data_IF_296331384160
#
_entry.id   IF_296331384160
#
_cell.length_a   1.000
_cell.length_b   1.000
_cell.length_c   1.000
_cell.angle_alpha   90.00
_cell.angle_beta   90.00
_cell.angle_gamma   90.00
#
_symmetry.space_group_name_H-M   'P 1'
#
loop_
_entity.id
_entity.type
_entity.pdbx_description
1 polymer ?
#
# COMPACT_ATOMS: atom_id res chain seq x y z
N UNK A 1 -3.67 -0.12 3.50
CA UNK A 1 -2.55 -0.57 2.28
C UNK A 1 -2.86 -0.84 1.18
N UNK A 2 -2.71 -0.90 0.39
CA UNK A 2 -2.47 -1.19 -0.81
C UNK A 2 -1.96 -2.30 -1.56
N UNK A 3 -2.94 -3.11 -2.69
CA UNK A 3 -2.16 -4.55 -3.40
C UNK A 3 -1.13 -4.11 -4.59
N UNK A 4 -0.47 -5.05 -4.88
CA UNK A 4 0.38 -5.06 -5.98
C UNK A 4 0.31 -6.24 -6.91
N UNK A 5 -0.51 -6.19 -8.15
CA UNK A 5 -0.88 -7.05 -9.06
C UNK A 5 -0.14 -7.10 -10.21
N UNK A 6 0.93 -8.50 -9.70
CA UNK A 6 1.35 -8.82 -11.35
C UNK A 6 0.44 -9.88 -12.26
N UNK A 7 0.31 -9.41 -13.34
CA UNK A 7 0.23 -10.09 -14.29
C UNK A 7 0.91 -10.48 -15.48
N UNK A 8 1.20 -12.00 -15.42
CA UNK A 8 1.79 -12.73 -16.00
C UNK A 8 0.92 -13.40 -17.29
N UNK A 9 1.80 -13.19 -18.39
CA UNK A 9 1.37 -14.11 -19.60
C UNK A 9 -0.01 -13.34 -20.19
N UNK A 10 -0.36 -11.72 -20.20
CA UNK A 10 -1.24 -11.44 -20.44
C UNK A 10 -0.64 -10.73 -21.63
N UNK A 11 -1.05 -11.70 -22.70
CA UNK A 11 -0.05 -11.31 -23.86
C UNK A 11 -1.53 -10.77 -25.45
N UNK A 12 -1.22 -10.37 -26.07
CA UNK A 12 -1.98 -10.06 -27.48
C UNK A 12 -3.13 -9.27 -26.57
N UNK A 13 -4.65 -9.37 -27.49
CA UNK A 13 -6.12 -9.08 -26.94
C UNK A 13 -6.22 -9.26 -25.48
N UNK A 14 -5.82 -10.42 -24.91
CA UNK A 14 -5.86 -10.88 -23.36
C UNK A 14 -5.19 -9.92 -22.84
N UNK A 15 -4.24 -9.80 -22.77
CA UNK A 15 -3.14 -8.17 -22.35
C UNK A 15 -3.91 -6.79 -22.00
N UNK A 16 -4.97 -6.13 -23.66
CA UNK A 16 -5.81 -5.45 -23.76
C UNK A 16 -6.93 -5.48 -22.88
N UNK A 17 -7.87 -6.57 -23.15
CA UNK A 17 -9.10 -6.72 -21.85
C UNK A 17 -8.17 -6.85 -20.72
N UNK A 18 -7.25 -7.59 -19.88
CA UNK A 18 -7.18 -7.68 -18.85
C UNK A 18 -6.58 -5.74 -18.52
N UNK A 19 -5.90 -5.17 -19.22
CA UNK A 19 -5.51 -3.59 -18.63
C UNK A 19 -7.00 -2.82 -18.63
N UNK A 20 -7.39 -2.89 -19.50
CA UNK A 20 -8.69 -2.34 -19.55
C UNK A 20 -9.82 -2.66 -18.48
N UNK A 21 -9.76 -4.10 -17.92
CA UNK A 21 -10.70 -4.55 -16.27
C UNK A 21 -9.69 -3.60 -15.45
N UNK A 22 -8.43 -3.78 -15.00
CA UNK A 22 -7.95 -2.98 -14.31
C UNK A 22 -8.13 -1.85 -13.85
N UNK A 23 -7.65 -1.09 -15.03
CA UNK A 23 -8.42 0.16 -15.19
C UNK A 23 -9.31 0.57 -14.64
N UNK A 24 -10.32 0.14 -15.23
CA UNK A 24 -11.70 0.38 -14.96
C UNK A 24 -12.32 0.06 -13.87
N UNK A 25 -11.62 -0.62 -13.10
CA UNK A 25 -11.54 -0.97 -11.50
C UNK A 25 -10.81 -0.38 -10.15
N UNK A 26 -10.55 0.84 -11.10
CA UNK A 26 -9.45 1.78 -10.03
C UNK A 26 -8.31 1.16 -9.71
N UNK A 27 -7.75 0.29 -10.26
CA UNK A 27 -6.14 0.13 -10.03
C UNK A 27 -5.23 0.81 -11.33
N UNK A 28 -4.55 1.06 -11.01
CA UNK A 28 -3.38 2.04 -11.63
C UNK A 28 -2.34 1.42 -12.24
N UNK A 29 -2.19 1.53 -13.56
CA UNK A 29 -1.22 0.48 -14.14
C UNK A 29 0.57 1.17 -13.73
N UNK A 30 1.50 0.41 -13.58
CA UNK A 30 2.78 0.77 -13.30
C UNK A 30 3.32 1.18 -14.19
N UNK A 31 4.26 2.24 -14.57
CA UNK A 31 4.81 3.10 -16.03
C UNK A 31 5.99 1.68 -16.22
N UNK A 32 6.07 1.72 -17.51
CA UNK A 32 7.15 0.78 -18.06
C UNK A 32 8.52 1.72 -18.49
N UNK A 33 9.64 1.98 -18.52
CA UNK A 33 10.78 2.60 -18.65
C UNK A 33 11.50 1.43 -19.97
N UNK A 34 11.84 2.00 -21.12
CA UNK A 34 12.61 0.64 -21.97
C UNK A 34 13.79 1.53 -22.78
N UNK A 35 14.65 0.87 -22.43
CA UNK A 35 16.43 0.93 -23.04
C UNK A 35 16.20 0.53 -24.10
N UNK A 36 16.78 0.55 -25.48
CA UNK A 36 17.28 -0.22 -26.48
C UNK A 36 18.63 -0.71 -26.70
N UNK A 37 18.77 -1.59 -26.14
CA UNK A 37 20.47 -2.31 -26.43
C UNK A 37 20.40 -2.37 -27.75
N UNK A 38 20.00 -3.50 -28.45
CA UNK A 38 19.83 -3.39 -29.59
C UNK A 38 18.46 -3.57 -30.40
N UNK A 39 18.27 -2.19 -31.47
CA UNK A 39 17.51 -1.95 -32.00
C UNK A 39 17.12 -2.74 -33.37
N UNK A 40 18.10 -3.84 -33.66
CA UNK A 40 17.88 -5.24 -34.48
C UNK A 40 16.49 -5.84 -34.59
N UNK A 41 16.61 -6.20 -32.93
CA UNK A 41 16.27 -7.41 -32.29
C UNK A 41 14.64 -6.73 -31.43
N UNK A 42 14.60 -5.01 -32.01
CA UNK A 42 13.14 -4.31 -30.40
C UNK A 42 12.20 -4.06 -32.76
N UNK A 43 11.06 -5.14 -32.10
CA UNK A 43 9.82 -4.45 -32.73
C UNK A 43 9.35 -3.51 -32.30
N UNK A 44 9.09 -1.89 -32.96
CA UNK A 44 9.50 -0.60 -31.16
C UNK A 44 7.49 -0.86 -31.87
N UNK A 45 6.67 -1.21 -32.84
CA UNK A 45 5.38 -1.27 -32.57
C UNK A 45 5.11 -1.99 -31.30
N UNK A 46 5.83 -3.03 -30.77
CA UNK A 46 5.64 -3.74 -29.24
C UNK A 46 6.68 -3.14 -28.23
N UNK A 47 6.69 -2.33 -27.97
CA UNK A 47 7.39 -0.99 -27.09
C UNK A 47 6.38 -0.95 -26.27
N UNK A 48 5.85 -0.96 -24.85
CA UNK A 48 5.31 -0.18 -24.68
C UNK A 48 5.82 0.22 -23.51
N UNK A 49 5.27 1.55 -22.78
CA UNK A 49 5.83 2.69 -21.57
C UNK A 49 6.74 3.14 -22.59
N UNK A 50 7.63 4.15 -21.95
CA UNK A 50 8.69 5.48 -22.45
C UNK A 50 9.89 4.43 -22.71
N UNK A 51 10.40 5.24 -23.97
CA UNK A 51 11.32 5.01 -24.51
C UNK A 51 12.83 6.39 -23.52
N UNK A 52 13.74 5.49 -22.56
CA UNK A 52 14.34 6.58 -22.19
C UNK A 52 16.06 6.37 -22.22
N UNK A 53 16.78 7.26 -21.70
CA UNK A 53 18.49 7.02 -21.94
C UNK A 53 18.77 5.93 -20.66
N UNK A 54 20.04 5.26 -21.22
CA UNK A 54 20.76 4.38 -20.00
C UNK A 54 20.72 4.99 -18.84
N UNK A 55 21.01 6.46 -18.48
CA UNK A 55 21.23 6.61 -17.25
C UNK A 55 19.41 6.81 -16.62
N UNK A 56 18.42 6.63 -17.27
CA UNK A 56 17.11 6.79 -16.67
C UNK A 56 16.99 5.21 -16.36
N UNK A 57 16.94 4.45 -17.59
CA UNK A 57 16.64 2.68 -17.00
C UNK A 57 17.74 2.13 -16.32
N UNK A 58 18.93 2.96 -15.68
CA UNK A 58 19.70 2.72 -14.43
C UNK A 58 19.55 2.79 -13.09
N UNK A 59 18.43 3.81 -13.48
CA UNK A 59 17.44 4.50 -11.70
C UNK A 59 15.83 3.66 -11.31
N UNK A 60 15.85 2.96 -12.40
CA UNK A 60 14.60 2.20 -12.79
C UNK A 60 15.08 0.63 -11.38
N UNK A 61 13.69 0.64 -11.05
CA UNK A 61 13.36 -0.73 -10.03
C UNK A 61 13.23 -1.67 -10.88
N UNK A 62 13.19 -3.20 -10.61
CA UNK A 62 13.12 -4.21 -10.73
C UNK A 62 13.68 -4.21 -12.46
N UNK A 63 14.78 -4.37 -12.91
CA UNK A 63 15.18 -4.52 -14.34
C UNK A 63 15.32 -6.08 -14.84
N UNK A 64 14.49 -6.35 -16.26
CA UNK A 64 14.67 -7.07 -16.81
C UNK A 64 15.09 -7.60 -18.53
N UNK A 65 15.87 -7.97 -19.11
CA UNK A 65 15.60 -8.06 -20.64
C UNK A 65 15.33 -9.27 -21.45
N UNK A 66 14.56 -7.95 -22.68
CA UNK A 66 14.12 -9.20 -23.41
C UNK A 66 14.03 -8.27 -24.65
N UNK A 67 14.33 -9.38 -25.54
CA UNK A 67 14.07 -8.90 -27.61
C UNK A 67 14.97 -7.72 -27.37
N UNK A 68 16.45 -7.25 -27.34
CA UNK A 68 17.48 -6.69 -27.63
C UNK A 68 17.04 -5.15 -26.51
N UNK A 69 16.17 -5.11 -25.58
CA UNK A 69 15.96 -4.01 -24.84
C UNK A 69 15.71 -4.33 -23.12
N UNK A 70 16.27 -3.57 -22.48
CA UNK A 70 15.97 -3.70 -20.87
C UNK A 70 15.01 -3.14 -20.77
N UNK A 71 13.91 -3.08 -19.80
CA UNK A 71 12.67 -2.97 -19.26
C UNK A 71 13.18 -2.70 -17.67
N UNK A 72 12.01 -1.27 -17.33
CA UNK A 72 12.84 -1.26 -15.81
C UNK A 72 11.23 -0.69 -15.11
N UNK A 73 11.00 -0.42 -14.07
CA UNK A 73 10.30 -0.11 -13.43
C UNK A 73 10.33 1.04 -12.64
N UNK A 74 9.13 2.36 -12.75
CA UNK A 74 9.52 3.33 -11.47
C UNK A 74 9.47 3.13 -10.93
N UNK A 75 10.54 3.29 -9.79
CA UNK A 75 10.20 3.03 -8.10
C UNK A 75 9.31 4.36 -7.37
N UNK A 76 8.66 4.81 -7.71
CA UNK A 76 7.53 5.64 -7.29
C UNK A 76 6.31 5.14 -7.45
N UNK A 77 6.13 4.68 -8.61
CA UNK A 77 4.90 3.55 -9.17
C UNK A 77 4.58 2.48 -8.09
N UNK A 78 5.85 1.67 -7.90
CA UNK A 78 6.39 0.15 -7.12
C UNK A 78 5.87 0.84 -5.01
N UNK A 79 6.54 2.38 -5.10
CA UNK A 79 6.36 2.89 -3.56
C UNK A 79 5.11 2.93 -3.49
N UNK A 80 4.38 3.62 -4.09
CA UNK A 80 2.97 4.27 -4.09
C UNK A 80 2.10 3.05 -3.62
N UNK A 81 2.61 2.02 -4.05
CA UNK A 81 1.50 0.82 -3.62
C UNK A 81 2.03 -0.04 -2.79
N UNK A 82 3.31 0.12 -2.51
CA UNK A 82 3.97 -0.12 -0.84
C UNK A 82 3.88 0.63 -0.25
N UNK A 83 3.25 1.66 0.13
CA UNK A 83 3.24 2.43 0.95
C UNK A 83 2.13 2.84 1.32
N UNK A 84 0.65 1.76 0.09
CA UNK A 84 -0.67 2.29 1.09
C UNK A 84 -1.69 3.26 0.04
N UNK A 85 -1.07 3.89 -0.94
CA UNK A 85 -1.86 5.04 -1.27
C UNK A 85 -2.86 4.52 -2.37
N UNK A 86 -2.53 3.67 -3.38
CA UNK A 86 -2.93 3.03 -4.29
C UNK A 86 -2.82 1.86 -4.70
N UNK A 87 -3.69 0.60 -5.37
CA UNK A 87 -3.37 -0.43 -5.89
C UNK A 87 -3.49 -0.49 -7.13
N UNK A 88 -2.43 -1.27 -7.92
CA UNK A 88 -1.38 -0.96 -8.66
C UNK A 88 -1.34 -2.58 -9.30
N UNK A 89 -1.57 -2.01 -10.71
CA UNK A 89 -1.13 -3.75 -11.62
C UNK A 89 0.32 -3.67 -12.59
N UNK A 90 0.99 -4.68 -12.99
CA UNK A 90 2.00 -4.60 -13.34
C UNK A 90 1.74 -5.73 -14.25
N UNK A 91 2.04 -5.64 -15.96
CA UNK A 91 2.19 -6.51 -16.60
C UNK A 91 3.46 -7.11 -17.35
N UNK A 92 3.53 -8.52 -16.59
CA UNK A 92 4.86 -8.73 -17.45
C UNK A 92 4.79 -10.18 -18.20
N UNK A 93 6.08 -10.23 -18.51
CA UNK A 93 6.47 -10.84 -20.23
C UNK A 93 7.60 -11.46 -20.01
N UNK A 94 8.61 -11.48 -18.98
CA UNK A 94 9.87 -11.72 -18.38
C UNK A 94 10.11 -13.36 -18.03
N UNK A 95 11.34 -13.74 -18.85
CA UNK A 95 11.35 -15.35 -18.27
C UNK A 95 12.16 -15.06 -16.85
N UNK A 96 12.28 -14.31 -16.22
CA UNK A 96 13.47 -13.82 -15.56
C UNK A 96 12.23 -14.26 -13.69
N UNK A 97 13.26 -14.96 -13.04
CA UNK A 97 12.45 -15.27 -11.81
C UNK A 97 13.14 -14.29 -10.67
N UNK A 98 14.36 -13.34 -10.88
CA UNK A 98 14.37 -12.73 -9.70
C UNK A 98 13.80 -11.92 -10.03
N UNK A 99 12.95 -11.10 -9.95
CA UNK A 99 12.08 -10.18 -10.38
C UNK A 99 10.39 -10.54 -9.84
N UNK A 100 10.04 -11.64 -9.89
CA UNK A 100 8.97 -12.20 -9.04
C UNK A 100 9.39 -12.49 -7.80
N UNK A 101 10.75 -12.86 -7.43
CA UNK A 101 11.17 -12.87 -5.93
C UNK A 101 11.36 -11.94 -5.41
N UNK A 102 12.07 -10.52 -5.99
CA UNK A 102 12.62 -9.43 -5.07
C UNK A 102 11.23 -8.86 -4.96
N UNK A 103 10.26 -8.83 -5.98
CA UNK A 103 8.93 -8.01 -5.34
C UNK A 103 8.23 -8.62 -4.42
N UNK A 104 8.30 -9.65 -4.04
CA UNK A 104 7.67 -10.76 -3.00
C UNK A 104 8.70 -10.37 -2.03
N UNK A 105 9.78 -10.25 -1.58
CA UNK A 105 10.52 -10.55 -0.52
C UNK A 105 10.19 -8.73 -0.35
N UNK A 106 10.33 -7.81 -0.80
CA UNK A 106 10.08 -6.40 -1.00
C UNK A 106 8.64 -5.75 -0.27
N UNK A 107 7.86 -6.70 -0.83
CA UNK A 107 6.45 -6.20 -0.76
C UNK A 107 5.77 -7.39 -0.12
N UNK A 108 6.11 -8.86 0.97
CA UNK A 108 6.14 -9.57 1.27
C UNK A 108 3.87 -10.21 0.68
N UNK A 109 3.20 -9.85 1.34
CA UNK A 109 1.84 -10.31 1.05
C UNK A 109 0.95 -9.30 0.31
N UNK A 110 1.57 -7.90 0.19
CA UNK A 110 1.00 -7.41 -0.61
C UNK A 110 0.87 -7.18 -2.05
N UNK A 111 1.86 -8.38 -2.52
CA UNK A 111 1.80 -8.87 -4.11
C UNK A 111 1.48 -9.87 -4.39
N UNK A 112 0.21 -10.04 -5.84
CA UNK A 112 -0.37 -10.94 -5.81
C UNK A 112 0.16 -11.20 -6.70
N UNK A 113 0.30 -12.51 -7.54
CA UNK A 113 1.16 -12.93 -8.69
C UNK A 113 0.05 -13.43 -9.53
N UNK A 114 -0.16 -13.31 -10.49
CA UNK A 114 -1.34 -13.79 -11.47
C UNK A 114 -0.95 -14.53 -12.53
N UNK A 115 -0.73 -15.81 -12.72
CA UNK A 115 -0.64 -16.43 -14.45
C UNK A 115 -1.77 -16.05 -15.42
N UNK A 116 -2.17 -15.97 -16.32
CA UNK A 116 -3.21 -15.52 -16.77
C UNK A 116 -3.04 -17.01 -18.34
N UNK A 117 -3.52 -18.09 -18.23
CA UNK A 117 -3.36 -19.10 -18.87
C UNK A 117 -4.18 -19.44 -19.81
N UNK A 118 -3.35 -19.06 -20.94
CA UNK A 118 -4.59 -19.28 -22.94
C UNK A 118 -4.04 -20.65 -23.16
N UNK A 119 -4.85 -21.31 -23.62
CA UNK A 119 -5.05 -22.90 -23.64
C UNK A 119 -4.14 -22.45 -25.33
N UNK A 120 -3.50 -23.29 -25.53
CA UNK A 120 -2.82 -23.36 -26.69
C UNK A 120 -3.59 -23.40 -27.90
N UNK A 121 -4.51 -24.01 -28.54
CA UNK A 121 -5.66 -24.06 -29.14
C UNK A 121 -6.12 -22.47 -29.43
N UNK A 122 -6.64 -22.26 -28.40
CA UNK A 122 -7.18 -20.33 -28.24
C UNK A 122 -6.03 -19.43 -28.65
N UNK A 123 -4.75 -19.49 -27.86
CA UNK A 123 -3.82 -18.72 -28.04
C UNK A 123 -3.32 -18.89 -29.98
N UNK A 124 -2.95 -19.87 -30.87
CA UNK A 124 -3.32 -20.15 -32.05
C UNK A 124 -4.56 -19.52 -32.97
N UNK A 125 -5.49 -19.69 -32.23
CA UNK A 125 -6.71 -18.88 -32.50
C UNK A 125 -7.13 -17.37 -32.63
N UNK A 126 -6.20 -17.03 -32.17
CA UNK A 126 -6.42 -15.37 -31.93
C UNK A 126 -5.44 -15.01 -32.11
N UNK A 127 -4.05 -15.54 -32.38
CA UNK A 127 -2.59 -15.09 -33.23
C UNK A 127 -3.20 -14.87 -34.47
N UNK A 128 -3.51 -16.08 -35.02
CA UNK A 128 -3.70 -15.88 -36.31
C UNK A 128 -4.83 -15.32 -37.12
N UNK A 129 -6.23 -14.99 -35.99
CA UNK A 129 -7.26 -13.95 -36.58
C UNK A 129 -6.43 -12.56 -37.23
N UNK A 130 -4.97 -12.04 -36.35
CA UNK A 130 -4.83 -11.06 -36.09
C UNK A 130 -4.39 -10.89 -37.68
N UNK A 131 -4.36 -9.63 -38.37
CA UNK A 131 -4.62 -9.31 -39.80
C UNK A 131 -3.35 -8.25 -39.71
N UNK A 132 -2.75 -7.86 -38.88
CA UNK A 132 -1.91 -7.18 -38.47
C UNK A 132 -0.37 -7.68 -38.39
N UNK A 133 -0.28 -9.17 -38.41
CA UNK A 133 0.84 -9.71 -38.23
C UNK A 133 1.14 -10.73 -39.43
N UNK A 134 2.68 -10.86 -39.97
CA UNK A 134 3.28 -11.79 -40.79
C UNK A 134 3.39 -12.93 -40.05
N UNK A 135 3.58 -13.82 -40.65
CA UNK A 135 3.83 -15.20 -40.51
C UNK A 135 4.75 -15.69 -39.51
N UNK A 136 6.25 -14.92 -39.18
CA UNK A 136 6.81 -15.20 -38.50
C UNK A 136 6.68 -14.55 -37.55
N UNK A 137 5.98 -13.48 -36.63
CA UNK A 137 5.79 -12.74 -36.13
C UNK A 137 4.47 -13.51 -35.22
N UNK A 138 3.79 -14.00 -35.86
CA UNK A 138 2.79 -15.07 -35.80
C UNK A 138 3.51 -16.41 -34.70
N UNK A 139 4.48 -16.97 -35.25
CA UNK A 139 4.89 -18.10 -34.91
C UNK A 139 5.73 -17.90 -33.79
N UNK A 140 6.29 -16.82 -33.90
CA UNK A 140 7.26 -16.12 -32.59
C UNK A 140 5.95 -15.83 -31.48
N UNK A 141 4.98 -15.54 -31.51
CA UNK A 141 4.06 -15.10 -30.43
C UNK A 141 3.47 -16.47 -29.66
N UNK A 142 3.78 -17.80 -30.75
CA UNK A 142 2.87 -19.33 -30.10
C UNK A 142 3.92 -19.88 -29.69
N UNK A 143 5.24 -19.55 -29.88
CA UNK A 143 6.69 -19.66 -29.30
C UNK A 143 6.70 -19.14 -27.72
N UNK A 144 6.55 -18.09 -28.05
CA UNK A 144 6.73 -17.35 -26.53
C UNK A 144 5.74 -17.92 -25.78
N UNK A 145 4.22 -17.78 -26.19
CA UNK A 145 2.60 -18.14 -25.31
C UNK A 145 3.45 -19.84 -24.74
N UNK A 146 4.28 -20.74 -25.47
CA UNK A 146 4.59 -21.85 -25.16
C UNK A 146 5.40 -22.15 -24.00
N UNK A 147 6.61 -20.94 -24.42
CA UNK A 147 7.70 -20.27 -23.25
C UNK A 147 7.02 -19.99 -22.08
N UNK A 148 6.24 -19.23 -22.10
CA UNK A 148 5.18 -18.41 -20.63
C UNK A 148 4.38 -19.63 -19.94
N UNK A 149 4.13 -20.94 -20.44
CA UNK A 149 3.74 -22.01 -19.97
C UNK A 149 4.52 -22.51 -19.33
N UNK A 150 5.99 -22.59 -20.39
CA UNK A 150 6.72 -23.65 -19.17
C UNK A 150 7.36 -23.60 -18.47
N UNK A 151 7.81 -21.98 -18.43
CA UNK A 151 8.36 -21.01 -17.32
C UNK A 151 7.54 -20.89 -16.41
N UNK A 152 5.87 -21.34 -15.87
CA UNK A 152 5.15 -21.07 -15.28
C UNK A 152 4.91 -22.44 -14.52
N UNK A 153 4.90 -23.30 -15.48
CA UNK A 153 4.82 -24.51 -14.70
C UNK A 153 6.47 -25.24 -13.65
N UNK A 154 7.38 -24.97 -14.63
CA UNK A 154 8.60 -25.10 -14.05
C UNK A 154 8.82 -24.26 -12.82
N UNK A 155 8.27 -22.98 -12.17
CA UNK A 155 8.19 -22.14 -11.21
C UNK A 155 6.73 -22.08 -10.38
N UNK A 156 5.48 -23.12 -10.05
CA UNK A 156 4.06 -22.86 -10.25
C UNK A 156 4.11 -22.18 -8.48
N UNK A 157 4.95 -22.52 -7.76
CA UNK A 157 5.34 -22.09 -6.06
C UNK A 157 5.37 -20.00 -6.31
N UNK A 158 5.81 -19.75 -7.15
CA UNK A 158 5.96 -18.37 -8.02
C UNK A 158 4.64 -17.56 -7.48
N UNK A 159 3.76 -18.38 -8.25
CA UNK A 159 2.00 -17.64 -8.37
C UNK A 159 1.48 -17.84 -7.82
N UNK A 160 0.76 -16.73 -7.29
CA UNK A 160 -0.47 -17.29 -6.17
C UNK A 160 -2.03 -17.72 -7.19
N UNK A 161 -2.15 -17.14 -8.05
CA UNK A 161 -3.45 -17.27 -8.45
C UNK A 161 -3.02 -17.67 -10.23
N UNK A 162 -4.06 -18.73 -10.79
CA UNK A 162 -4.25 -19.32 -12.25
C UNK A 162 -5.51 -19.02 -12.72
N UNK A 163 -5.81 -17.65 -13.88
CA UNK A 163 -7.09 -17.33 -14.32
C UNK A 163 -6.97 -18.07 -15.57
N UNK A 164 -8.41 -18.58 -16.29
CA UNK A 164 -8.08 -19.29 -17.77
C UNK A 164 -8.64 -18.06 -18.61
N UNK A 165 -8.51 -18.09 -19.80
CA UNK A 165 -9.24 -17.61 -21.36
C UNK A 165 -9.37 -18.63 -22.04
N UNK A 166 -10.53 -19.02 -21.58
CA UNK A 166 -11.58 -19.95 -22.04
C UNK A 166 -13.00 -19.42 -22.46
N UNK A 167 -13.72 -20.34 -23.44
CA UNK A 167 -15.06 -20.14 -23.65
C UNK A 167 -15.79 -21.18 -22.53
N UNK A 168 -17.02 -21.06 -22.21
CA UNK A 168 -17.87 -22.11 -20.96
C UNK A 168 -19.03 -21.91 -22.33
N UNK A 169 -19.89 -22.93 -21.70
CA UNK A 169 -21.35 -22.51 -22.72
C UNK A 169 -22.34 -21.47 -22.37
N UNK A 170 -21.62 -20.86 -20.94
CA UNK A 170 -22.66 -20.02 -20.33
C UNK A 170 -21.95 -18.60 -19.88
N UNK A 171 -20.20 -18.45 -20.90
CA UNK A 171 -19.85 -17.20 -20.51
C UNK A 171 -19.13 -16.96 -22.28
N UNK A 172 -18.91 -16.22 -22.73
CA UNK A 172 -17.63 -16.01 -23.37
C UNK A 172 -16.42 -15.65 -22.89
N UNK A 173 -15.43 -16.10 -23.84
CA UNK A 173 -13.85 -16.03 -23.24
C UNK A 173 -13.80 -14.21 -22.39
N UNK A 174 -14.18 -13.13 -22.86
CA UNK A 174 -14.38 -11.61 -21.88
C UNK A 174 -14.65 -12.01 -20.57
N UNK A 175 -16.11 -12.54 -21.00
CA UNK A 175 -16.81 -12.88 -19.54
C UNK A 175 -16.29 -13.93 -18.66
N UNK A 176 -15.62 -15.07 -18.75
CA UNK A 176 -15.62 -15.80 -18.35
C UNK A 176 -14.03 -14.84 -17.01
N UNK A 177 -13.31 -14.71 -18.19
CA UNK A 177 -11.81 -13.68 -17.85
C UNK A 177 -12.12 -12.41 -16.55
N UNK A 178 -13.09 -11.97 -17.37
CA UNK A 178 -13.64 -10.98 -15.94
C UNK A 178 -14.52 -11.56 -14.63
N UNK A 179 -15.12 -12.59 -15.03
CA UNK A 179 -15.55 -13.16 -13.49
C UNK A 179 -14.72 -13.97 -12.44
N UNK A 180 -13.93 -14.32 -13.05
CA UNK A 180 -12.37 -14.62 -12.43
C UNK A 180 -11.61 -13.41 -12.13
N UNK A 181 -11.77 -12.47 -12.28
CA UNK A 181 -10.80 -11.02 -11.97
C UNK A 181 -11.75 -10.02 -10.67
N UNK A 182 -13.00 -10.40 -11.19
CA UNK A 182 -13.96 -9.57 -9.90
C UNK A 182 -13.57 -10.72 -8.82
N UNK A 183 -13.73 -11.89 -8.72
CA UNK A 183 -13.18 -12.35 -7.57
C UNK A 183 -12.43 -12.36 -7.44
N UNK A 184 -10.83 -12.58 -7.94
CA UNK A 184 -9.02 -12.06 -7.66
C UNK A 184 -9.23 -10.34 -7.01
N UNK A 185 -9.87 -9.48 -7.61
CA UNK A 185 -10.11 -7.86 -6.95
C UNK A 185 -10.56 -8.40 -5.59
N UNK A 186 -11.76 -8.66 -5.24
CA UNK A 186 -12.75 -8.81 -4.50
C UNK A 186 -11.44 -9.59 -3.15
N UNK A 187 -11.11 -10.76 -3.13
CA UNK A 187 -10.47 -11.25 -2.52
C UNK A 187 -9.02 -10.62 -2.06
N UNK A 188 -8.62 -10.09 -2.97
CA UNK A 188 -6.99 -9.04 -2.64
C UNK A 188 -7.96 -8.07 -1.76
N UNK A 189 -8.84 -6.99 -1.94
CA UNK A 189 -9.14 -5.70 -1.36
C UNK A 189 -9.75 -6.71 0.43
N UNK A 190 -10.41 -7.87 0.53
CA UNK A 190 -10.17 -8.56 1.79
C UNK A 190 -8.95 -8.75 2.68
N UNK A 191 -8.29 -9.32 1.64
CA UNK A 191 -6.79 -9.88 2.69
C UNK A 191 -6.56 -8.26 2.30
N UNK A 192 -6.20 -6.99 1.87
CA UNK A 192 -5.77 -5.89 2.25
C UNK A 192 -6.91 -5.46 3.41
N UNK A 193 -7.61 -5.54 3.39
CA UNK A 193 -8.73 -5.07 4.66
C UNK A 193 -8.16 -5.86 5.91
N UNK A 194 -7.46 -7.36 6.21
CA UNK A 194 -7.48 -8.04 6.80
C UNK A 194 -5.48 -8.05 7.19
N UNK A 195 -5.09 -7.77 6.05
CA UNK A 195 -3.48 -7.20 6.37
C UNK A 195 -3.09 -5.34 7.28
N UNK A 196 -4.00 -5.48 6.86
CA UNK A 196 -4.47 -3.69 6.92
C UNK A 196 -5.01 -3.74 8.38
N UNK A 197 -6.27 -4.60 9.00
CA UNK A 197 -6.24 -4.91 10.32
C UNK A 197 -5.07 -5.53 10.85
N UNK A 198 -4.09 -6.27 10.67
CA UNK A 198 -3.43 -7.22 11.16
C UNK A 198 -1.73 -7.07 11.02
N UNK A 199 -1.85 -5.51 10.56
CA UNK A 199 -0.83 -4.10 10.63
C UNK A 199 -1.24 -3.86 11.84
N UNK A 200 -0.83 -3.86 13.12
CA UNK A 200 -0.76 -3.63 14.52
C UNK A 200 -0.52 -2.26 14.04
N UNK A 201 -0.73 -1.52 15.17
CA UNK A 201 0.07 -0.38 15.27
C UNK A 201 1.45 -0.53 15.86
N UNK A 202 2.44 -0.58 15.78
CA UNK A 202 3.55 -1.07 16.11
C UNK A 202 3.09 -0.76 18.05
N UNK A 203 3.42 -1.93 18.72
CA UNK A 203 3.62 -1.64 20.05
C UNK A 203 4.18 -0.02 20.70
N UNK A 204 3.24 0.95 21.37
CA UNK A 204 3.57 1.65 21.81
C UNK A 204 5.46 2.27 22.15
N UNK A 205 5.21 3.18 22.01
CA UNK A 205 7.11 3.82 22.58
C UNK A 205 7.40 3.09 24.01
N UNK A 206 8.04 2.22 24.04
CA UNK A 206 8.45 1.85 25.85
C UNK A 206 9.70 2.42 26.25
N UNK A 207 10.61 2.98 25.71
CA UNK A 207 11.47 3.50 25.53
C UNK A 207 11.86 4.86 26.46
N UNK A 208 12.84 5.04 27.31
CA UNK A 208 13.47 6.75 28.09
C UNK A 208 13.32 7.40 26.97
N UNK A 209 13.72 7.63 25.81
CA UNK A 209 13.69 8.77 24.96
C UNK A 209 12.69 9.77 25.08
N UNK A 210 12.60 10.88 24.48
CA UNK A 210 11.15 11.99 24.27
C UNK A 210 10.42 11.27 23.69
N UNK A 211 9.09 11.46 23.18
CA UNK A 211 8.09 10.60 22.37
C UNK A 211 6.46 11.88 23.08
N UNK A 212 5.41 11.47 21.96
CA UNK A 212 4.70 12.22 21.96
C UNK A 212 2.96 11.31 22.48
N UNK A 213 2.32 11.59 23.36
CA UNK A 213 1.45 11.12 23.74
C UNK A 213 0.19 10.88 23.34
N UNK A 214 -0.47 10.41 22.81
CA UNK A 214 -1.77 10.28 21.83
C UNK A 214 -3.00 9.79 22.36
N UNK A 215 -4.45 10.97 22.67
CA UNK A 215 -5.04 10.72 23.34
C UNK A 215 -6.10 10.61 22.01
N UNK A 216 -7.28 9.66 22.13
CA UNK A 216 -8.06 9.51 21.10
C UNK A 216 -9.17 8.72 21.38
N UNK A 217 -10.83 9.23 20.87
CA UNK A 217 -11.46 7.95 20.98
C UNK A 217 -11.43 6.58 20.35
N UNK A 218 -11.80 5.49 20.99
CA UNK A 218 -12.10 4.25 20.50
C UNK A 218 -12.45 3.95 19.22
N UNK A 219 -13.93 4.75 19.71
CA UNK A 219 -14.95 4.95 18.22
C UNK A 219 -14.57 5.61 17.31
N UNK A 220 -13.26 6.16 17.35
CA UNK A 220 -12.51 7.42 16.38
C UNK A 220 -11.23 6.13 15.49
N UNK A 221 -10.73 5.20 16.29
CA UNK A 221 -9.31 4.62 16.00
C UNK A 221 -9.66 4.44 14.58
N UNK A 222 -11.09 3.85 13.94
CA UNK A 222 -10.75 3.84 12.42
C UNK A 222 -10.28 4.71 11.31
N UNK A 223 -10.82 5.72 11.74
CA UNK A 223 -10.37 7.17 11.14
C UNK A 223 -8.81 7.62 11.41
N UNK A 224 -8.79 7.71 12.66
CA UNK A 224 -7.46 8.19 12.79
C UNK A 224 -6.06 7.05 12.44
N UNK A 225 -6.25 6.15 12.22
CA UNK A 225 -5.04 5.23 12.31
C UNK A 225 -4.64 5.28 11.09
N UNK A 226 -4.95 5.64 9.92
CA UNK A 226 -3.51 6.03 8.66
C UNK A 226 -3.02 7.31 8.85
N UNK A 227 -3.01 8.52 9.89
CA UNK A 227 -2.85 9.07 11.02
C UNK A 227 -1.43 8.70 11.30
N UNK A 228 -1.97 7.73 12.60
CA UNK A 228 -0.35 7.52 13.70
C UNK A 228 -0.10 6.25 12.45
N UNK A 229 -0.39 5.21 11.75
CA UNK A 229 0.87 4.82 10.75
C UNK A 229 1.47 6.09 10.72
N UNK A 230 0.77 6.72 9.73
CA UNK A 230 2.09 8.25 8.93
C UNK A 230 3.04 8.75 9.92
N UNK A 231 2.30 8.99 11.28
CA UNK A 231 3.45 9.32 11.96
C UNK A 231 4.61 7.94 12.19
N UNK A 232 4.16 6.74 12.49
CA UNK A 232 5.39 5.96 12.96
C UNK A 232 6.39 5.83 11.95
N UNK A 233 6.10 6.18 10.14
CA UNK A 233 6.08 5.87 9.17
C UNK A 233 7.45 7.26 9.14
N UNK A 234 7.37 8.14 9.67
CA UNK A 234 8.16 9.08 9.95
C UNK A 234 9.03 9.25 10.97
N UNK A 235 9.08 7.94 11.88
CA UNK A 235 9.53 7.79 13.14
C UNK A 235 9.42 8.57 14.25
N UNK A 236 8.25 8.87 14.08
CA UNK A 236 8.09 9.53 15.15
C UNK A 236 7.68 8.54 16.34
N UNK A 237 8.28 8.49 17.90
CA UNK A 237 7.93 8.01 18.53
C UNK A 237 6.69 8.14 19.62
N UNK A 238 5.84 7.50 19.24
CA UNK A 238 4.54 7.93 20.05
C UNK A 238 3.95 6.51 20.86
N UNK A 239 3.24 7.38 22.09
CA UNK A 239 2.70 6.19 22.61
C UNK A 239 1.37 6.61 23.28
N UNK A 240 0.56 5.04 23.03
CA UNK A 240 -0.95 5.61 23.03
C UNK A 240 -1.67 4.07 24.01
N UNK A 241 -3.27 4.22 23.26
CA UNK A 241 -3.92 3.57 24.20
C UNK A 241 -3.47 1.43 24.68
N UNK A 242 -2.88 0.76 23.80
CA UNK A 242 -2.28 -0.38 23.53
C UNK A 242 -0.89 0.02 24.21
N UNK A 243 -0.43 0.66 24.66
CA UNK A 243 0.70 1.29 25.99
C UNK A 243 0.64 -0.04 27.32
N UNK A 244 -0.94 -0.17 27.61
CA UNK A 244 -1.37 -0.64 28.82
C UNK A 244 -2.05 -2.09 29.14
N UNK A 245 -2.17 -2.39 27.22
CA UNK A 245 -2.10 -3.88 27.02
C UNK A 245 -1.34 -4.69 27.41
N UNK A 246 0.12 -4.01 26.96
CA UNK A 246 1.41 -4.73 26.57
C UNK A 246 1.91 -5.51 28.37
N UNK A 247 1.10 -4.99 28.95
CA UNK A 247 1.75 -5.67 30.75
C UNK A 247 0.85 -6.36 31.16
N UNK A 248 -0.10 -7.07 30.43
CA UNK A 248 -1.24 -8.33 30.68
C UNK A 248 -0.96 -9.68 31.58
N UNK A 249 0.28 -9.40 31.02
CA UNK A 249 0.26 -11.04 31.85
C UNK A 249 1.39 -11.26 32.86
N UNK A 250 1.70 -10.04 33.51
CA UNK A 250 2.35 -9.30 35.12
C UNK A 250 1.64 -8.42 35.64
N UNK A 251 0.58 -8.73 36.91
CA UNK A 251 0.46 -7.47 37.92
C UNK A 251 -0.92 -7.46 37.58
N UNK A 252 -2.30 -7.73 38.88
CA UNK A 252 -3.35 -7.77 38.39
C UNK A 252 -3.53 -5.65 39.40
N UNK A 253 -4.36 -5.44 39.35
CA UNK A 253 -5.46 -4.35 39.90
C UNK A 253 -5.26 -3.00 39.08
N UNK A 254 -6.64 -2.33 39.01
CA UNK A 254 -7.40 -1.39 38.54
C UNK A 254 -6.79 -0.36 39.28
N UNK A 255 -5.61 0.27 40.28
CA UNK A 255 -5.39 1.29 40.78
C UNK A 255 -4.12 1.90 40.37
N UNK A 256 -2.91 0.81 39.51
CA UNK A 256 -1.86 1.14 38.76
C UNK A 256 -2.13 1.68 37.72
N UNK A 257 -3.08 1.35 37.10
CA UNK A 257 -3.59 1.90 35.27
C UNK A 257 -3.29 3.03 35.26
N UNK A 258 -4.19 4.13 36.13
CA UNK A 258 -4.12 5.64 36.32
C UNK A 258 -2.92 6.45 36.34
N UNK A 259 -2.22 5.55 37.69
CA UNK A 259 -1.05 5.88 38.13
C UNK A 259 0.10 6.17 36.71
N UNK A 260 0.03 4.72 35.89
CA UNK A 260 0.48 4.33 34.52
C UNK A 260 0.74 5.30 33.59
N UNK A 261 -0.80 5.82 33.55
CA UNK A 261 -1.04 6.53 32.55
C UNK A 261 -0.91 7.88 33.04
N UNK A 262 -1.29 8.54 33.58
CA UNK A 262 -0.65 10.01 34.22
C UNK A 262 0.88 10.19 34.23
N UNK A 263 1.58 8.79 34.94
CA UNK A 263 3.10 8.60 35.12
C UNK A 263 3.62 9.33 33.32
N UNK A 264 2.74 8.64 32.18
CA UNK A 264 3.31 8.70 30.59
C UNK A 264 2.91 9.36 30.20
N UNK A 265 1.97 10.33 30.59
CA UNK A 265 1.58 11.88 29.91
C UNK A 265 2.31 13.05 30.68
N UNK A 266 2.98 12.66 32.05
CA UNK A 266 3.61 13.46 32.71
C UNK A 266 4.93 13.43 32.37
N UNK A 267 5.38 12.55 31.69
CA UNK A 267 6.64 11.99 30.73
C UNK A 267 7.24 12.41 29.54
N UNK A 268 6.06 12.87 28.87
CA UNK A 268 5.85 12.82 27.27
C UNK A 268 6.50 14.32 27.02
N UNK A 269 6.50 14.18 26.07
CA UNK A 269 7.45 15.35 25.39
C UNK A 269 6.22 16.57 24.80
N UNK A 270 4.94 15.72 24.49
CA UNK A 270 4.13 16.46 23.78
C UNK A 270 2.79 15.48 23.70
N UNK A 271 1.07 16.45 24.01
CA UNK A 271 0.34 15.74 24.03
C UNK A 271 -0.46 15.81 22.77
N UNK A 272 -0.61 15.29 22.02
CA UNK A 272 -1.50 14.67 20.84
C UNK A 272 -2.73 14.63 21.26
N UNK A 273 -3.96 15.58 20.60
CA UNK A 273 -5.59 14.90 20.92
C UNK A 273 -6.06 14.90 19.99
N UNK A 274 -7.16 13.81 19.27
CA UNK A 274 -7.89 13.72 18.56
C UNK A 274 -9.38 14.24 18.74
N UNK A 275 -9.90 15.31 18.46
CA UNK A 275 -10.96 16.10 19.44
C UNK A 275 -12.10 15.30 18.05
N UNK A 276 -12.59 14.78 18.43
CA UNK A 276 -14.55 14.61 17.30
C UNK A 276 -15.13 14.65 18.58
N UNK A 277 -16.76 14.43 18.02
CA UNK A 277 -18.42 14.04 18.51
C UNK A 277 -18.05 12.72 19.48
N UNK A 278 -17.12 12.17 19.45
CA UNK A 278 -17.02 10.56 20.31
C UNK A 278 -16.16 11.03 21.49
N UNK A 279 -14.98 11.84 20.91
CA UNK A 279 -13.51 12.05 21.95
C UNK A 279 -14.31 13.10 23.11
N UNK A 280 -15.34 14.36 22.52
CA UNK A 280 -15.59 14.83 23.88
C UNK A 280 -16.93 14.40 24.85
N UNK A 281 -17.15 13.29 24.66
CA UNK A 281 -18.14 12.63 25.44
C UNK A 281 -17.48 11.62 26.40
N UNK A 282 -16.14 11.41 26.23
CA UNK A 282 -15.84 10.39 26.95
C UNK A 282 -15.20 10.95 27.94
N UNK A 283 -15.29 11.07 29.27
CA UNK A 283 -14.50 11.64 30.42
C UNK A 283 -13.31 11.08 30.69
N UNK A 284 -12.71 10.18 29.95
CA UNK A 284 -11.16 9.47 30.48
C UNK A 284 -10.40 10.27 29.35
N UNK A 285 -10.76 10.69 28.29
CA UNK A 285 -9.91 11.22 27.37
C UNK A 285 -10.27 12.85 28.01
N UNK A 286 -10.80 13.50 28.05
CA UNK A 286 -10.79 14.66 29.29
C UNK A 286 -9.85 14.85 30.59
N UNK A 287 -9.91 13.72 30.90
CA UNK A 287 -9.09 13.28 32.28
C UNK A 287 -7.12 13.67 31.88
N UNK A 288 -7.24 13.00 30.47
CA UNK A 288 -5.88 12.54 30.18
C UNK A 288 -5.41 14.02 30.00
N UNK A 289 -6.28 14.87 29.32
CA UNK A 289 -6.03 16.47 28.71
C UNK A 289 -5.58 17.22 30.18
N UNK A 290 -6.42 17.05 31.12
CA UNK A 290 -5.90 17.96 32.26
C UNK A 290 -5.26 17.09 32.91
N UNK A 291 -4.32 16.23 33.25
CA UNK A 291 -2.85 15.94 33.55
C UNK A 291 -2.08 16.44 32.53
N UNK A 292 -2.14 16.17 31.64
CA UNK A 292 -1.48 16.86 30.50
C UNK A 292 -0.96 18.48 31.09
N UNK A 293 -2.22 19.09 31.14
CA UNK A 293 -2.11 20.51 31.65
C UNK A 293 -1.61 20.75 32.88
N UNK A 294 -1.97 20.15 34.15
CA UNK A 294 -1.32 19.82 35.07
C UNK A 294 0.28 20.03 35.12
N UNK A 295 0.83 19.05 34.12
CA UNK A 295 2.33 19.02 34.21
C UNK A 295 2.87 19.30 33.03
N UNK A 296 2.21 20.60 32.75
CA UNK A 296 2.82 21.64 31.93
C UNK A 296 2.85 21.42 30.39
N UNK A 297 2.57 19.61 29.86
CA UNK A 297 2.65 19.46 28.55
C UNK A 297 2.52 20.46 27.36
N UNK A 298 3.12 20.41 26.47
CA UNK A 298 3.02 21.44 25.17
C UNK A 298 1.63 20.26 24.59
N UNK A 299 0.17 21.08 24.14
CA UNK A 299 -0.95 20.49 23.88
C UNK A 299 -0.81 20.33 22.36
N UNK A 300 -1.12 19.80 21.05
CA UNK A 300 -1.41 19.70 19.91
C UNK A 300 -2.95 19.33 19.62
N UNK A 301 -3.93 19.57 19.15
CA UNK A 301 -5.17 19.56 18.97
C UNK A 301 -5.77 19.11 17.37
N UNK A 302 -5.58 18.07 17.48
CA UNK A 302 -5.99 18.02 15.97
C UNK A 302 -8.01 17.34 15.72
N UNK A 303 -8.54 18.52 14.69
CA UNK A 303 -9.73 18.37 14.59
C UNK A 303 -10.26 17.41 13.74
N UNK A 304 -11.01 16.36 14.14
CA UNK A 304 -11.89 15.44 13.08
C UNK A 304 -13.21 15.73 12.82
N UNK A 305 -13.74 16.78 13.72
CA UNK A 305 -14.75 17.55 12.95
C UNK A 305 -15.18 18.91 13.79
N UNK A 306 -16.75 19.41 13.72
CA UNK A 306 -16.96 20.40 14.36
C UNK A 306 -17.31 20.46 15.96
N UNK A 307 -17.36 19.34 16.70
CA UNK A 307 -17.80 19.15 17.73
C UNK A 307 -16.85 19.79 18.33
N UNK A 308 -17.01 19.83 19.87
CA UNK A 308 -16.19 21.22 20.70
C UNK A 308 -16.49 20.33 22.19
N UNK A 309 -15.61 20.60 23.24
CA UNK A 309 -15.63 20.58 24.48
C UNK A 309 -16.49 21.61 24.82
N UNK A 310 -17.77 21.21 26.01
CA UNK A 310 -18.34 21.88 26.61
C UNK A 310 -18.00 23.92 26.80
N UNK A 311 -19.20 24.22 26.98
CA UNK A 311 -18.89 26.09 26.96
C UNK A 311 -17.72 26.50 28.04
N UNK A 312 -17.61 25.95 28.84
CA UNK A 312 -17.06 25.82 30.38
C UNK A 312 -15.17 25.36 30.21
N UNK A 313 -15.08 24.57 28.92
CA UNK A 313 -13.90 24.28 28.60
C UNK A 313 -13.21 24.76 27.00
N UNK A 314 -14.38 25.90 26.57
CA UNK A 314 -13.99 26.30 25.15
C UNK A 314 -12.69 27.08 25.31
N UNK A 315 -12.81 27.98 26.07
CA UNK A 315 -11.36 29.39 26.41
C UNK A 315 -10.00 28.89 26.47
N UNK A 316 -10.27 27.50 26.72
CA UNK A 316 -8.80 26.93 26.75
C UNK A 316 -7.61 26.19 25.52
N UNK A 317 -9.17 25.84 24.61
CA UNK A 317 -8.51 25.36 23.35
C UNK A 317 -8.16 26.29 22.31
N UNK A 318 -9.02 27.29 21.86
CA UNK A 318 -8.11 28.59 21.35
C UNK A 318 -7.04 28.84 21.77
N UNK A 319 -6.17 28.50 22.93
CA UNK A 319 -4.90 28.86 23.49
C UNK A 319 -4.14 28.02 22.42
N UNK A 320 -4.58 26.96 22.01
CA UNK A 320 -3.34 25.88 21.54
C UNK A 320 -3.67 26.11 19.71
N UNK A 321 -2.33 25.33 19.61
CA UNK A 321 -2.59 24.75 17.71
C UNK A 321 -3.43 23.65 17.20
N UNK A 322 -4.47 24.52 16.60
CA UNK A 322 -5.41 23.79 16.04
C UNK A 322 -5.52 23.06 14.82
N UNK A 323 -5.07 22.13 14.24
CA UNK A 323 -4.71 21.82 12.93
C UNK A 323 -6.19 21.24 12.56
N UNK A 324 -6.94 21.11 11.75
CA UNK A 324 -7.96 20.92 11.15
C UNK A 324 -7.79 19.47 9.86
N UNK A 325 -8.17 18.56 10.72
CA UNK A 325 -8.40 17.43 9.79
C UNK A 325 -9.34 17.57 8.69
N UNK A 326 -9.16 17.76 6.99
CA UNK A 326 -9.99 17.42 5.96
C UNK A 326 -9.53 16.23 5.30
N UNK A 327 -11.04 15.43 5.59
CA UNK A 327 -10.88 13.92 5.11
C UNK A 327 -9.85 13.69 3.35
N UNK A 328 -9.77 14.66 2.80
CA UNK A 328 -9.24 15.06 1.15
C UNK A 328 -8.31 15.31 1.59
N UNK A 329 -7.75 15.89 2.84
CA UNK A 329 -6.06 16.26 2.27
C UNK A 329 -5.07 15.14 2.62
N UNK A 330 -4.59 14.67 1.31
CA UNK A 330 -3.21 14.14 0.86
C UNK A 330 -2.30 14.38 2.25
N UNK A 331 -2.22 15.68 2.49
CA UNK A 331 -0.66 15.93 3.13
C UNK A 331 -1.04 16.53 4.67
N UNK A 332 -1.98 16.03 5.42
CA UNK A 332 -2.47 15.90 6.99
C UNK A 332 -1.44 15.53 8.08
N UNK A 333 -0.76 14.27 7.17
CA UNK A 333 0.36 14.04 8.03
C UNK A 333 1.53 14.94 7.71
N UNK A 334 1.75 15.30 6.92
CA UNK A 334 3.15 16.55 7.30
C UNK A 334 2.08 17.63 7.96
N UNK A 335 1.07 17.92 7.80
CA UNK A 335 0.15 19.14 8.76
C UNK A 335 0.84 19.23 10.11
N UNK A 336 0.24 17.62 10.63
CA UNK A 336 0.64 17.36 11.90
C UNK A 336 1.93 17.53 12.22
N UNK A 337 3.03 16.34 11.56
CA UNK A 337 4.06 16.39 11.92
C UNK A 337 5.17 18.14 11.89
N UNK A 338 4.40 18.90 11.41
CA UNK A 338 4.84 20.37 11.78
C UNK A 338 5.10 20.66 12.71
N UNK A 339 3.72 20.51 13.45
CA UNK A 339 3.23 20.74 14.69
C UNK A 339 4.25 19.94 16.08
N UNK A 340 4.86 18.53 15.23
CA UNK A 340 5.28 18.04 16.40
C UNK A 340 7.06 18.58 16.78
N UNK A 341 6.97 17.93 18.56
CA UNK A 341 8.27 18.48 18.76
C UNK A 341 9.61 17.70 17.58
N UNK A 342 10.63 18.67 17.27
CA UNK A 342 11.76 17.65 16.46
C UNK A 342 12.12 16.23 17.40
N UNK A 343 12.54 16.79 18.47
CA UNK A 343 13.13 15.46 19.18
C UNK A 343 12.89 14.25 18.89
N UNK A 344 11.78 14.21 19.17
CA UNK A 344 10.81 12.81 19.32
C UNK A 344 11.20 11.57 18.05
N UNK A 345 12.01 12.13 16.75
CA UNK A 345 12.37 11.19 16.24
C UNK A 345 13.52 10.12 16.68
N UNK A 346 13.54 9.17 15.77
CA UNK A 346 14.69 8.53 15.81
C UNK A 346 15.89 8.77 14.75
N UNK A 347 17.07 9.17 15.65
CA UNK A 347 18.43 9.53 14.88
C UNK A 347 18.58 8.74 13.60
N UNK A 348 18.71 9.00 12.70
CA UNK A 348 19.89 8.43 11.64
C UNK A 348 21.11 7.76 11.95
N UNK A 349 21.31 7.06 12.94
CA UNK A 349 22.86 7.19 13.23
C UNK A 349 22.75 5.75 13.32
N UNK A 350 22.70 4.66 12.15
CA UNK A 350 24.00 3.79 11.66
C UNK A 350 23.92 3.01 10.57
#
# INVERSE_FOLDING_TARGET
MDMIFVLFGATGEVGDITRKYFKSHGISSISKKNYIIDPTLVQMERVNGDIVSREEIEKCAFRYEISGRTVGFEFADIDRAGQGYENVYMTLSAFERSILIDLRNAYGEKVRIIYINIDPQTLKEITNARTDLDATQKQDRIENGKKLRYFFLKNRALFDIDVYYEETEELSRQEYLQAQYESIIIEALERQSKLDSDQELKLPYLGQGKYVFVSYSHDDLRLIRPLLLGLLNKKCKIWYDKGLETNADEEPVNLLWEDKLRERISNCSQFLIFRSKNSVKKPWVWQEFNWALEAGIPVTVVRLDDKQFGREKFDFFDRYQNPTYHQDNISFVEDIDRYLINDVRVSSDK
#
